data_IF_669444223505
#
_entry.id   IF_669444223505
#
_cell.length_a   1.000
_cell.length_b   1.000
_cell.length_c   1.000
_cell.angle_alpha   90.00
_cell.angle_beta   90.00
_cell.angle_gamma   90.00
#
_symmetry.space_group_name_H-M   'P 1'
#
loop_
_entity.id
_entity.type
_entity.pdbx_description
1 polymer ?
#
# COMPACT_ATOMS: atom_id res chain seq x y z
N UNK A 1 36.24 7.50 -65.35
CA UNK A 1 35.04 8.38 -64.51
C UNK A 1 34.46 7.11 -63.47
N UNK A 2 34.83 7.24 -62.30
CA UNK A 2 34.52 6.34 -61.29
C UNK A 2 33.10 6.99 -60.60
N UNK A 3 32.18 6.58 -60.54
CA UNK A 3 30.88 6.77 -59.90
C UNK A 3 31.32 6.51 -58.38
N UNK A 4 31.84 7.32 -56.76
CA UNK A 4 32.06 6.69 -55.87
C UNK A 4 30.66 6.87 -55.22
N UNK A 5 29.82 5.28 -54.92
CA UNK A 5 28.99 5.61 -53.97
C UNK A 5 28.93 5.58 -52.45
N UNK A 6 28.68 6.54 -52.08
CA UNK A 6 28.88 6.81 -50.81
C UNK A 6 27.53 6.10 -49.81
N UNK A 7 27.51 5.12 -49.65
CA UNK A 7 26.65 4.45 -48.69
C UNK A 7 26.92 4.94 -46.84
N UNK A 8 26.04 5.82 -47.02
CA UNK A 8 25.93 6.44 -45.57
C UNK A 8 24.91 5.67 -44.80
N UNK A 9 25.52 4.36 -43.76
CA UNK A 9 24.81 3.50 -43.27
C UNK A 9 24.25 4.60 -41.90
N UNK A 10 22.82 4.76 -42.45
CA UNK A 10 21.98 5.25 -41.10
C UNK A 10 22.31 4.33 -39.78
N UNK A 11 22.57 4.60 -38.91
CA UNK A 11 22.70 3.70 -37.61
C UNK A 11 21.33 4.13 -36.93
N UNK A 12 20.30 3.37 -36.87
CA UNK A 12 19.30 3.70 -36.10
C UNK A 12 19.52 3.29 -34.79
N UNK A 13 20.09 4.18 -33.74
CA UNK A 13 20.09 3.64 -32.56
C UNK A 13 18.25 3.20 -32.07
N UNK A 14 18.07 2.19 -31.99
CA UNK A 14 16.65 1.67 -31.42
C UNK A 14 17.21 1.84 -29.65
N UNK A 15 16.67 2.71 -28.48
CA UNK A 15 16.68 2.83 -27.47
C UNK A 15 15.18 2.15 -27.10
N UNK A 16 16.01 0.67 -27.33
CA UNK A 16 15.20 -0.03 -26.40
C UNK A 16 14.78 0.50 -24.67
N UNK A 17 13.72 0.95 -24.50
CA UNK A 17 13.77 1.41 -23.28
C UNK A 17 13.04 -0.34 -22.99
N UNK A 18 13.56 -0.47 -21.81
CA UNK A 18 13.08 -1.76 -20.67
C UNK A 18 12.36 -0.97 -20.40
N UNK A 19 11.05 -1.32 -20.63
CA UNK A 19 10.23 -0.79 -19.13
C UNK A 19 10.43 -2.25 -17.69
N UNK A 20 10.71 -1.47 -16.95
CA UNK A 20 11.25 -1.97 -15.55
C UNK A 20 9.86 -1.85 -14.45
N UNK A 21 10.06 -2.65 -13.49
CA UNK A 21 9.12 -2.26 -12.18
C UNK A 21 10.16 -2.60 -11.14
N UNK A 22 9.61 -1.93 -10.00
CA UNK A 22 9.92 -1.63 -8.97
C UNK A 22 9.02 -2.57 -8.35
N UNK A 23 9.33 -3.54 -7.43
CA UNK A 23 8.96 -4.85 -6.92
C UNK A 23 9.79 -4.76 -4.98
N UNK A 24 8.59 -4.28 -4.17
CA UNK A 24 8.93 -3.91 -2.50
C UNK A 24 8.80 -5.17 -2.31
N UNK A 25 9.63 -6.11 -1.37
CA UNK A 25 9.24 -7.40 -0.80
C UNK A 25 9.21 -6.74 0.60
N UNK A 26 8.36 -8.24 0.89
CA UNK A 26 7.75 -7.60 2.16
C UNK A 26 8.00 -8.98 3.19
N UNK A 27 9.02 -9.71 2.75
CA UNK A 27 9.86 -11.23 3.53
C UNK A 27 10.69 -10.42 4.74
N UNK A 28 10.20 -11.03 5.99
CA UNK A 28 11.50 -10.84 7.02
C UNK A 28 12.90 -10.81 6.62
N UNK A 29 13.58 -11.44 5.49
CA UNK A 29 14.73 -11.36 5.53
C UNK A 29 14.90 -10.45 4.33
N UNK A 30 14.55 -9.67 3.63
CA UNK A 30 14.78 -8.74 2.54
C UNK A 30 14.31 -7.23 2.85
N UNK A 31 13.04 -7.22 3.83
CA UNK A 31 12.60 -5.60 4.32
C UNK A 31 13.04 -5.49 5.62
N UNK A 32 13.67 -3.93 5.47
CA UNK A 32 13.71 -3.89 6.56
C UNK A 32 13.18 -2.70 7.18
N UNK A 33 11.80 -2.62 6.52
CA UNK A 33 10.68 -1.47 7.04
C UNK A 33 9.27 -1.44 6.60
N UNK A 34 8.98 -2.68 6.86
CA UNK A 34 7.64 -2.88 6.49
C UNK A 34 6.36 -1.88 6.67
N UNK A 35 6.43 -1.13 7.57
CA UNK A 35 5.37 -0.17 7.67
C UNK A 35 5.62 0.96 6.51
N UNK A 36 6.84 1.48 6.36
CA UNK A 36 7.35 2.64 5.63
C UNK A 36 7.05 2.13 4.04
N UNK A 37 7.21 0.99 3.86
CA UNK A 37 6.93 -0.28 2.39
C UNK A 37 4.85 0.37 2.43
N UNK A 38 4.39 0.08 3.41
CA UNK A 38 3.01 0.29 3.37
C UNK A 38 2.90 1.57 3.03
N UNK A 39 3.76 2.37 3.44
CA UNK A 39 3.66 4.20 3.16
C UNK A 39 4.14 4.46 2.12
N UNK A 40 4.45 3.92 1.08
CA UNK A 40 5.08 3.96 -0.07
C UNK A 40 4.19 3.33 -0.70
N UNK A 41 3.12 2.25 -0.93
CA UNK A 41 2.13 1.70 -1.38
C UNK A 41 0.96 3.18 -1.16
N UNK A 42 0.92 3.48 -0.04
CA UNK A 42 0.05 4.56 -0.20
C UNK A 42 -0.11 5.38 -0.61
N UNK A 43 1.08 6.24 -0.52
CA UNK A 43 1.59 7.32 -1.36
C UNK A 43 1.59 7.44 -2.70
N UNK A 44 2.18 6.20 -3.41
CA UNK A 44 1.83 5.49 -4.50
C UNK A 44 0.39 6.21 -5.57
N UNK A 45 -0.08 5.31 -4.87
CA UNK A 45 -1.95 5.24 -4.71
C UNK A 45 -2.44 6.37 -4.57
N UNK A 46 -1.91 7.86 -4.00
CA UNK A 46 -2.41 8.77 -3.78
C UNK A 46 -1.72 9.71 -5.09
N UNK A 47 -0.90 9.67 -5.56
CA UNK A 47 -0.48 9.96 -6.85
C UNK A 47 -0.86 8.93 -8.50
N UNK A 48 -2.34 8.67 -8.00
CA UNK A 48 -2.92 8.13 -8.99
C UNK A 48 -1.87 7.31 -10.30
N UNK A 49 -1.67 6.39 -9.70
CA UNK A 49 -0.05 5.17 -9.51
C UNK A 49 -0.80 4.02 -9.63
N UNK A 50 -1.33 3.12 -10.44
CA UNK A 50 -1.51 1.75 -9.91
C UNK A 50 -0.51 0.50 -9.17
N UNK A 51 -1.30 0.20 -8.22
CA UNK A 51 0.15 -1.16 -7.79
C UNK A 51 -0.96 -2.42 -7.86
N UNK A 52 0.60 -3.55 -8.26
CA UNK A 52 -0.35 -4.73 -7.77
C UNK A 52 0.24 -5.30 -6.94
N UNK A 53 -0.60 -5.97 -5.84
CA UNK A 53 0.09 -6.43 -4.01
C UNK A 53 -0.22 -7.67 -4.42
N UNK A 54 0.71 -8.46 -4.62
CA UNK A 54 1.19 -9.89 -4.60
C UNK A 54 0.76 -10.69 -3.06
N UNK A 55 -0.31 -10.60 -3.00
CA UNK A 55 -0.75 -11.73 -1.90
C UNK A 55 -0.20 -12.51 -2.08
N UNK A 56 0.80 -13.19 -0.41
CA UNK A 56 1.43 -14.17 0.32
C UNK A 56 2.96 -14.40 -0.83
N UNK A 57 3.29 -13.86 -1.90
CA UNK A 57 4.04 -13.70 -2.35
C UNK A 57 5.20 -12.51 -1.80
N UNK A 58 6.43 -13.68 -1.56
CA UNK A 58 7.42 -12.97 -0.75
C UNK A 58 6.62 -11.64 0.81
N UNK A 59 5.97 -12.57 1.05
CA UNK A 59 5.50 -12.00 2.29
C UNK A 59 4.00 -10.74 2.05
N UNK A 60 3.61 -10.69 0.83
CA UNK A 60 2.84 -10.16 0.24
C UNK A 60 3.69 -8.77 -0.68
N UNK A 61 4.55 -8.62 -1.55
CA UNK A 61 4.94 -7.80 -2.33
C UNK A 61 3.92 -6.83 -2.87
N UNK A 62 4.91 -5.51 -3.14
CA UNK A 62 4.06 -4.85 -3.69
C UNK A 62 4.92 -4.54 -5.52
N UNK A 63 4.21 -4.88 -6.30
CA UNK A 63 4.84 -4.57 -7.85
C UNK A 63 4.14 -3.31 -8.50
N UNK A 64 5.42 -2.16 -8.68
CA UNK A 64 5.02 -0.97 -9.43
C UNK A 64 5.68 -0.57 -10.44
N UNK A 65 5.23 0.08 -11.90
CA UNK A 65 5.78 0.40 -12.50
C UNK A 65 7.22 1.48 -11.94
N UNK A 66 8.50 1.60 -12.80
CA UNK A 66 9.08 2.23 -12.64
C UNK A 66 9.01 2.88 -12.54
N UNK A 67 9.41 4.74 -11.59
CA UNK A 67 9.60 5.10 -11.60
C UNK A 67 10.64 6.33 -10.88
N UNK A 68 11.29 7.27 -11.22
CA UNK A 68 12.14 7.38 -10.35
C UNK A 68 12.32 7.87 -9.13
N UNK A 69 11.26 8.95 -9.24
CA UNK A 69 10.48 9.20 -7.86
C UNK A 69 10.19 8.15 -6.62
N UNK A 70 9.50 7.00 -7.29
CA UNK A 70 8.64 6.00 -6.37
C UNK A 70 10.47 5.41 -6.03
N UNK A 71 11.60 5.38 -6.61
CA UNK A 71 12.80 4.72 -6.31
C UNK A 71 13.49 5.64 -5.26
N UNK A 72 13.42 7.04 -5.67
CA UNK A 72 14.04 8.23 -4.25
C UNK A 72 13.51 8.13 -2.70
N UNK A 73 11.98 7.72 -2.85
CA UNK A 73 11.09 7.56 -1.86
C UNK A 73 11.76 6.25 -1.01
N UNK A 74 11.71 4.98 -2.44
CA UNK A 74 12.13 3.75 -1.46
C UNK A 74 13.13 4.15 -0.41
N UNK A 75 14.78 5.12 -1.35
CA UNK A 75 15.67 5.34 -0.57
C UNK A 75 15.42 6.02 0.58
N UNK A 76 14.97 6.99 0.67
CA UNK A 76 14.48 8.26 1.82
C UNK A 76 13.80 7.83 2.64
N UNK A 77 12.60 6.95 2.55
CA UNK A 77 12.11 6.25 3.61
C UNK A 77 12.81 5.22 4.63
N UNK A 78 14.35 4.35 3.71
CA UNK A 78 14.56 2.96 4.39
C UNK A 78 14.02 1.93 3.61
N UNK A 79 13.31 1.62 2.56
CA UNK A 79 12.53 0.93 2.53
C UNK A 79 13.31 -0.29 1.14
N UNK A 80 13.82 -0.92 1.43
CA UNK A 80 14.24 -2.31 0.42
C UNK A 80 13.49 -2.41 -0.68
N UNK A 81 14.03 -2.15 -1.47
CA UNK A 81 13.04 -2.50 -3.26
C UNK A 81 14.28 -3.18 -4.17
N UNK A 82 13.79 -4.30 -5.24
CA UNK A 82 14.44 -4.41 -5.96
C UNK A 82 13.73 -3.47 -7.68
N UNK A 83 15.08 -3.54 -8.91
CA UNK A 83 14.62 -3.49 -9.95
C UNK A 83 14.71 -4.14 -10.78
N UNK A 84 13.69 -4.49 -11.49
CA UNK A 84 13.19 -5.82 -11.96
C UNK A 84 12.96 -5.36 -13.56
N UNK A 85 13.26 -6.46 -14.59
CA UNK A 85 12.32 -6.56 -15.76
C UNK A 85 11.30 -6.90 -16.07
N UNK A 86 10.72 -6.20 -16.76
CA UNK A 86 8.95 -6.65 -17.31
C UNK A 86 8.87 -8.00 -17.55
N UNK A 87 9.92 -8.70 -18.12
CA UNK A 87 9.97 -10.19 -18.44
C UNK A 87 9.66 -11.23 -16.90
N UNK A 88 10.62 -10.52 -15.87
CA UNK A 88 10.87 -10.93 -14.82
C UNK A 88 9.51 -10.65 -13.96
N UNK A 89 8.66 -9.61 -13.84
CA UNK A 89 7.78 -9.81 -13.46
C UNK A 89 6.24 -10.13 -14.10
N UNK A 90 6.48 -10.50 -15.12
CA UNK A 90 5.43 -11.61 -15.88
C UNK A 90 6.02 -12.93 -15.60
N UNK A 91 6.66 -13.33 -15.17
CA UNK A 91 7.43 -14.54 -14.97
C UNK A 91 6.67 -14.48 -13.26
N UNK A 92 6.91 -13.46 -12.13
CA UNK A 92 6.62 -14.21 -10.96
C UNK A 92 4.95 -13.80 -11.32
N UNK A 93 4.48 -12.77 -11.88
CA UNK A 93 2.87 -13.17 -12.22
C UNK A 93 2.11 -14.87 -12.64
N UNK A 94 3.37 -15.12 -13.71
CA UNK A 94 2.48 -16.49 -13.92
C UNK A 94 2.73 -17.34 -12.96
N UNK A 95 3.73 -17.42 -12.15
CA UNK A 95 3.71 -18.46 -11.01
C UNK A 95 2.75 -17.97 -9.80
N UNK A 96 2.36 -16.70 -9.63
CA UNK A 96 1.43 -16.83 -8.61
C UNK A 96 0.08 -16.76 -9.17
N UNK A 97 -0.32 -17.29 -10.48
CA UNK A 97 -1.15 -17.74 -11.08
C UNK A 97 -1.84 -19.19 -11.32
N UNK A 98 -0.94 -19.90 -10.68
CA UNK A 98 -0.50 -21.46 -10.75
C UNK A 98 -1.72 -21.72 -8.91
N UNK A 99 -2.61 -22.74 -9.43
CA UNK A 99 -4.26 -22.34 -8.71
C UNK A 99 -3.22 -23.61 -7.35
N UNK A 100 -2.34 -24.47 -7.38
CA UNK A 100 -2.01 -25.20 -6.89
C UNK A 100 -1.21 -24.35 -5.65
N UNK A 101 -0.48 -22.96 -5.86
CA UNK A 101 -0.36 -21.79 -4.90
C UNK A 101 -1.00 -21.29 -4.11
N UNK A 102 -1.24 -20.69 -2.95
CA UNK A 102 -2.41 -20.37 -2.38
C UNK A 102 -1.27 -18.24 -2.53
N UNK A 103 -1.36 -17.62 -3.56
CA UNK A 103 -1.08 -16.64 -3.81
C UNK A 103 -1.95 -16.02 -4.85
N UNK A 104 -1.88 -14.53 -4.67
CA UNK A 104 -3.07 -13.51 -5.92
C UNK A 104 -2.23 -12.58 -6.28
N UNK A 105 -2.90 -12.32 -7.61
CA UNK A 105 -1.90 -10.43 -7.52
C UNK A 105 -3.55 -9.70 -7.76
N UNK A 106 -3.06 -8.68 -6.94
CA UNK A 106 -5.09 -7.86 -6.77
C UNK A 106 -4.08 -6.36 -6.69
N UNK A 107 -4.90 -5.80 -7.89
CA UNK A 107 -4.73 -4.26 -8.55
C UNK A 107 -5.20 -3.35 -7.47
N UNK A 108 -4.55 -2.68 -6.88
CA UNK A 108 -4.84 -1.43 -6.02
C UNK A 108 -4.54 -0.52 -7.11
N UNK A 109 -5.82 0.54 -7.22
CA UNK A 109 -6.46 1.78 -7.79
C UNK A 109 -6.48 3.14 -7.46
N UNK A 110 -6.28 3.05 -5.91
CA UNK A 110 -6.89 4.16 -5.17
C UNK A 110 -6.13 4.16 -3.86
N UNK A 111 -5.45 5.19 -3.74
CA UNK A 111 -5.61 5.02 -1.72
C UNK A 111 -7.22 5.57 -0.88
N UNK A 112 -6.96 4.52 -0.27
CA UNK A 112 -8.47 4.72 0.71
C UNK A 112 -8.25 6.08 1.62
N UNK A 113 -9.60 6.66 1.89
CA UNK A 113 -9.49 7.78 2.85
C UNK A 113 -9.46 7.71 4.48
N UNK A 114 -8.86 7.51 5.27
CA UNK A 114 -9.02 6.67 6.35
C UNK A 114 -9.40 7.87 7.25
N UNK A 115 -10.24 7.32 8.41
CA UNK A 115 -10.84 7.98 9.74
C UNK A 115 -9.95 7.04 10.91
N UNK A 116 -9.64 7.94 11.90
CA UNK A 116 -9.33 6.94 13.21
C UNK A 116 -10.44 8.05 13.76
N UNK A 117 -11.61 7.04 14.81
CA UNK A 117 -12.23 7.52 15.48
C UNK A 117 -11.50 7.48 17.16
N UNK A 118 -12.00 8.46 17.54
CA UNK A 118 -11.21 9.17 18.71
C UNK A 118 -12.66 9.44 19.61
N UNK A 119 -12.76 9.17 21.21
CA UNK A 119 -13.78 8.86 22.19
C UNK A 119 -13.21 10.29 22.70
N UNK A 120 -14.42 11.15 22.83
CA UNK A 120 -14.21 12.53 23.74
C UNK A 120 -13.72 12.16 25.03
N UNK A 121 -12.86 13.05 25.28
CA UNK A 121 -11.83 13.19 26.41
C UNK A 121 -10.45 12.71 26.18
N UNK A 122 -10.53 11.18 25.64
CA UNK A 122 -8.90 10.53 25.40
C UNK A 122 -8.26 11.30 24.41
N UNK A 123 -7.45 10.75 24.29
CA UNK A 123 -5.80 11.49 23.79
C UNK A 123 -5.53 10.55 22.57
N UNK A 124 -5.63 11.13 21.24
CA UNK A 124 -5.89 10.15 19.79
C UNK A 124 -3.64 9.50 19.79
N UNK A 125 -3.09 10.13 20.52
CA UNK A 125 -1.31 10.02 20.48
C UNK A 125 -1.36 8.88 21.17
N UNK A 126 -2.18 8.06 22.40
CA UNK A 126 -1.79 7.16 23.04
C UNK A 126 -2.37 5.79 22.38
N UNK A 127 -2.94 5.69 20.57
CA UNK A 127 -3.19 4.43 20.31
C UNK A 127 -2.46 4.38 19.35
N UNK A 128 -1.87 3.03 19.53
CA UNK A 128 -1.19 2.29 18.78
C UNK A 128 -0.96 2.28 17.02
N UNK A 129 -2.38 3.06 16.43
CA UNK A 129 -2.92 2.41 15.08
C UNK A 129 -2.94 4.36 14.78
N UNK A 130 -3.10 5.22 15.52
CA UNK A 130 -2.23 6.48 15.33
C UNK A 130 -0.97 6.64 15.16
N UNK A 131 -0.06 6.22 15.75
CA UNK A 131 1.67 5.79 15.48
C UNK A 131 1.84 4.95 14.77
N UNK A 132 1.37 4.23 13.98
CA UNK A 132 1.81 3.36 13.28
C UNK A 132 1.18 4.28 11.77
N UNK A 133 0.49 4.55 11.63
CA UNK A 133 -0.03 5.15 10.71
C UNK A 133 0.83 6.65 10.56
N UNK A 134 1.28 7.34 11.73
CA UNK A 134 1.88 8.67 11.56
C UNK A 134 3.52 7.94 10.99
N UNK A 135 4.38 6.78 11.72
CA UNK A 135 5.56 6.38 11.40
C UNK A 135 5.54 6.04 10.02
N UNK A 136 4.10 5.21 9.12
CA UNK A 136 4.16 4.79 8.13
C UNK A 136 4.25 5.81 7.02
N UNK A 137 3.72 7.48 7.46
CA UNK A 137 3.26 8.21 6.86
C UNK A 137 2.16 7.97 5.90
N UNK A 138 1.11 7.57 6.39
CA UNK A 138 -0.35 7.45 5.99
C UNK A 138 -0.85 8.19 6.32
N UNK A 139 -1.84 9.70 5.69
CA UNK A 139 -2.26 10.56 6.26
C UNK A 139 -3.72 9.87 6.64
N UNK A 140 -4.79 10.22 8.00
CA UNK A 140 -5.48 9.90 8.43
C UNK A 140 -6.33 11.18 8.76
N UNK A 141 -8.00 10.84 9.13
CA UNK A 141 -8.58 12.31 9.77
C UNK A 141 -8.81 11.48 10.93
N UNK A 142 -8.98 12.68 11.87
CA UNK A 142 -9.64 11.90 13.15
C UNK A 142 -11.16 12.90 13.32
N UNK A 143 -11.82 11.63 14.01
CA UNK A 143 -13.12 12.06 13.95
C UNK A 143 -13.09 11.28 15.71
N UNK A 144 -14.61 12.59 15.56
CA UNK A 144 -15.37 12.42 17.31
C UNK A 144 -16.63 12.07 17.32
N UNK A 145 -17.26 11.94 18.03
CA UNK A 145 -18.43 11.85 18.25
C UNK A 145 -19.61 12.50 17.50
N UNK A 146 -19.44 13.85 17.38
CA UNK A 146 -20.32 15.12 16.73
C UNK A 146 -19.88 14.56 15.31
N UNK A 147 -19.04 14.33 14.67
CA UNK A 147 -18.36 13.58 13.16
C UNK A 147 -19.75 12.31 13.41
N UNK A 148 -19.66 11.50 13.77
CA UNK A 148 -20.67 10.33 14.13
C UNK A 148 -21.68 10.33 13.75
N UNK A 149 -22.50 11.41 14.63
CA UNK A 149 -23.74 12.20 14.88
C UNK A 149 -24.27 12.43 13.55
N UNK A 150 -23.46 13.33 12.99
CA UNK A 150 -23.79 14.55 11.77
C UNK A 150 -23.06 13.77 10.56
N UNK A 151 -23.21 12.47 10.39
CA UNK A 151 -23.40 11.22 9.55
C UNK A 151 -22.26 11.47 8.66
N UNK A 152 -21.07 12.34 9.10
CA UNK A 152 -19.78 12.63 8.62
C UNK A 152 -19.14 11.25 7.85
N UNK A 153 -19.24 10.49 8.43
CA UNK A 153 -18.80 8.97 8.31
C UNK A 153 -18.36 8.05 6.70
N UNK A 154 -19.63 8.80 5.78
CA UNK A 154 -19.91 8.38 4.50
C UNK A 154 -18.43 8.39 3.64
N UNK A 155 -17.97 9.49 4.20
CA UNK A 155 -16.94 10.35 2.94
C UNK A 155 -15.31 9.63 3.62
N UNK A 156 -15.42 8.63 4.10
CA UNK A 156 -14.54 7.81 4.44
C UNK A 156 -14.41 5.95 4.13
N UNK A 157 -13.72 6.10 3.16
CA UNK A 157 -13.42 4.43 3.18
C UNK A 157 -13.09 3.31 4.15
N UNK A 158 -12.41 3.97 4.90
CA UNK A 158 -12.27 2.64 6.25
C UNK A 158 -11.70 3.93 7.49
N UNK A 159 -12.87 3.18 8.30
CA UNK A 159 -12.62 3.87 9.95
C UNK A 159 -12.26 2.81 10.86
N UNK A 160 -10.97 3.45 11.31
CA UNK A 160 -10.35 2.67 12.51
C UNK A 160 -11.22 2.74 13.58
N UNK A 161 -11.67 2.28 14.78
CA UNK A 161 -11.88 2.14 16.11
C UNK A 161 -10.74 2.48 17.01
N UNK A 162 -10.62 2.96 17.83
CA UNK A 162 -9.65 2.96 18.80
C UNK A 162 -10.08 1.61 19.86
N UNK A 163 -9.01 0.63 20.20
CA UNK A 163 -9.38 -0.17 20.88
C UNK A 163 -9.66 0.45 22.26
N UNK A 164 -11.25 -0.18 22.96
CA UNK A 164 -11.60 0.42 24.00
C UNK A 164 -11.27 -0.12 25.32
N UNK A 165 -10.33 -0.08 25.98
CA UNK A 165 -9.67 -0.97 27.20
C UNK A 165 -10.69 -1.12 28.12
N UNK A 166 -11.96 -0.60 28.39
CA UNK A 166 -13.44 -0.51 28.68
C UNK A 166 -13.99 -1.82 28.06
N UNK A 167 -14.03 -1.58 27.00
CA UNK A 167 -14.33 -2.79 26.32
C UNK A 167 -13.74 -4.40 26.59
N UNK A 168 -12.59 -4.41 26.78
CA UNK A 168 -11.53 -5.14 27.27
C UNK A 168 -11.97 -5.95 27.93
N UNK A 169 -12.21 -4.90 29.45
CA UNK A 169 -12.46 -4.94 30.77
C UNK A 169 -13.72 -5.62 31.30
N UNK A 170 -14.82 -5.01 30.30
CA UNK A 170 -15.94 -5.84 30.30
C UNK A 170 -16.17 -6.95 29.71
N UNK A 171 -15.40 -7.20 28.37
CA UNK A 171 -15.29 -9.03 28.57
C UNK A 171 -15.08 -9.45 29.12
N UNK A 172 -13.89 -9.09 29.94
CA UNK A 172 -12.75 -9.91 30.92
C UNK A 172 -13.79 -10.33 32.23
N UNK A 173 -15.15 -9.22 32.42
CA UNK A 173 -16.13 -9.32 33.63
C UNK A 173 -16.92 -9.90 33.71
N UNK A 174 -17.18 -10.85 32.67
CA UNK A 174 -18.27 -10.99 31.99
C UNK A 174 -19.44 -10.72 31.51
N UNK A 175 -19.04 -9.00 31.43
CA UNK A 175 -20.65 -8.13 30.69
C UNK A 175 -20.39 -7.97 29.32
N UNK A 176 -22.36 -7.97 29.02
CA UNK A 176 -21.85 -7.96 27.56
C UNK A 176 -21.04 -6.68 27.05
N UNK A 177 -20.51 -6.73 26.32
CA UNK A 177 -20.02 -4.99 26.01
C UNK A 177 -21.39 -4.28 25.13
N UNK A 178 -21.47 -3.45 25.17
CA UNK A 178 -22.97 -1.92 24.87
C UNK A 178 -22.58 -2.55 23.56
N UNK A 179 -23.98 -3.23 22.89
CA UNK A 179 -24.05 -3.29 21.92
C UNK A 179 -24.37 -2.35 21.08
N UNK A 180 -23.23 -2.44 20.05
CA UNK A 180 -23.03 -1.44 18.72
C UNK A 180 -24.89 -1.52 17.82
N UNK A 181 -25.19 -0.26 17.75
CA UNK A 181 -26.10 -0.61 17.14
C UNK A 181 -26.09 -0.25 15.02
N UNK A 182 -24.44 -0.16 14.62
CA UNK A 182 -24.22 -0.34 13.36
C UNK A 182 -23.05 -1.10 12.98
N UNK A 183 -23.02 -2.21 12.02
CA UNK A 183 -21.76 -2.92 12.09
C UNK A 183 -21.55 -2.35 10.62
N UNK A 184 -20.21 -1.51 10.56
CA UNK A 184 -19.74 -1.30 9.37
C UNK A 184 -19.37 -2.27 8.30
N UNK A 185 -19.50 -2.76 7.30
CA UNK A 185 -18.94 -3.54 6.41
C UNK A 185 -18.22 -3.31 5.52
N UNK A 186 -17.12 -3.65 5.91
CA UNK A 186 -15.82 -3.48 4.14
C UNK A 186 -16.57 -3.60 3.54
N UNK A 187 -16.80 -3.03 2.44
CA UNK A 187 -16.84 -3.68 0.89
C UNK A 187 -15.64 -3.31 0.58
N UNK A 188 -15.31 -4.56 -0.05
CA UNK A 188 -13.94 -4.71 -0.92
C UNK A 188 -14.19 -5.26 -2.12
#
# INVERSE_FOLDING_TARGET
MYKFISLTTLLFFFKFSIASKILIPMDNGEQNNHLKAYGIAYWVLQNDIEIEWLLNYRGGSFLIDYFKTIEEECIIRGVSYDIIADVQANQIKTIISDPEVNQQVVKLQKAPKIAVYTPDGKQPWDDAVTLVLSYAEIPYDKVYDSEVISDQLMKYDWLQEQDDEDKREAIRLGLDPPKRKNKFTLYL
#
